data_IF_164766607838
#
_entry.id   IF_164766607838
#
_cell.length_a   1.000
_cell.length_b   1.000
_cell.length_c   1.000
_cell.angle_alpha   90.00
_cell.angle_beta   90.00
_cell.angle_gamma   90.00
#
_symmetry.space_group_name_H-M   'P 1'
#
loop_
_entity.id
_entity.type
_entity.pdbx_description
1 polymer ?
#
# COMPACT_ATOMS: atom_id res chain seq x y z
N UNK A 1 -57.18 -20.45 49.64
CA UNK A 1 -55.57 -20.05 50.06
C UNK A 1 -54.66 -21.00 49.88
N UNK A 2 -54.43 -21.58 48.33
CA UNK A 2 -53.64 -22.77 48.48
C UNK A 2 -52.19 -22.24 47.89
N UNK A 3 -50.78 -22.21 48.01
CA UNK A 3 -49.86 -22.95 49.14
C UNK A 3 -48.34 -22.36 48.97
N UNK A 4 -47.65 -23.05 49.78
CA UNK A 4 -46.39 -23.47 49.55
C UNK A 4 -44.88 -22.73 48.56
N UNK A 5 -44.00 -22.17 49.39
CA UNK A 5 -42.93 -22.65 50.00
C UNK A 5 -41.61 -23.05 49.27
N UNK A 6 -40.71 -22.42 49.47
CA UNK A 6 -39.10 -22.80 49.44
C UNK A 6 -38.69 -23.03 47.94
N UNK A 7 -37.67 -22.45 47.38
CA UNK A 7 -36.11 -22.77 47.05
C UNK A 7 -36.03 -22.78 45.05
N UNK A 8 -35.35 -22.15 45.23
CA UNK A 8 -33.82 -22.58 43.42
C UNK A 8 -34.28 -22.18 42.13
N UNK A 9 -33.85 -20.99 41.88
CA UNK A 9 -32.77 -21.00 40.84
C UNK A 9 -33.12 -19.88 39.96
N UNK A 10 -31.50 -19.08 39.68
CA UNK A 10 -31.43 -18.63 38.04
C UNK A 10 -30.23 -17.40 38.17
N UNK A 11 -29.08 -17.65 38.99
CA UNK A 11 -28.54 -16.82 38.29
C UNK A 11 -27.74 -17.37 36.51
N UNK A 12 -28.49 -16.66 35.98
CA UNK A 12 -28.24 -16.76 34.40
C UNK A 12 -29.10 -15.31 33.83
N UNK A 13 -27.87 -14.54 33.34
CA UNK A 13 -28.99 -12.81 33.06
C UNK A 13 -27.88 -11.69 32.67
N UNK A 14 -26.72 -11.54 32.42
CA UNK A 14 -26.33 -10.05 32.59
C UNK A 14 -24.49 -10.34 31.42
N UNK A 15 -24.55 -11.48 31.23
CA UNK A 15 -23.61 -12.12 30.36
C UNK A 15 -23.97 -11.71 29.06
N UNK A 16 -25.32 -12.11 28.65
CA UNK A 16 -25.92 -11.89 27.05
C UNK A 16 -25.54 -10.80 26.22
N UNK A 17 -26.00 -9.51 26.33
CA UNK A 17 -26.04 -8.50 26.66
C UNK A 17 -24.33 -7.90 25.83
N UNK A 18 -23.91 -7.73 26.84
CA UNK A 18 -22.02 -7.25 26.84
C UNK A 18 -21.18 -8.31 25.59
N UNK A 19 -21.64 -9.67 25.54
CA UNK A 19 -21.31 -10.67 25.36
C UNK A 19 -21.61 -10.26 23.48
N UNK A 20 -22.81 -10.18 22.98
CA UNK A 20 -23.29 -10.27 21.83
C UNK A 20 -22.93 -8.47 21.07
N UNK A 21 -22.96 -7.60 22.26
CA UNK A 21 -22.20 -5.93 22.22
C UNK A 21 -20.53 -6.32 20.95
N UNK A 22 -19.42 -7.19 21.86
CA UNK A 22 -18.17 -7.20 22.09
C UNK A 22 -18.33 -8.31 20.38
N UNK A 23 -19.06 -9.14 20.52
CA UNK A 23 -18.88 -10.20 19.04
C UNK A 23 -19.15 -9.10 17.92
N UNK A 24 -20.35 -8.40 17.99
CA UNK A 24 -21.12 -7.47 16.87
C UNK A 24 -20.00 -6.63 16.73
N UNK A 25 -19.05 -6.44 17.44
CA UNK A 25 -17.86 -4.83 17.30
C UNK A 25 -16.92 -5.90 16.71
N UNK A 26 -16.64 -6.87 16.59
CA UNK A 26 -15.25 -7.56 16.45
C UNK A 26 -15.70 -8.17 15.02
N UNK A 27 -17.21 -8.71 14.71
CA UNK A 27 -17.65 -8.55 13.30
C UNK A 27 -17.53 -7.44 12.32
N UNK A 28 -17.96 -6.32 12.92
CA UNK A 28 -18.56 -5.42 12.43
C UNK A 28 -16.24 -4.95 11.75
N UNK A 29 -15.38 -4.52 12.61
CA UNK A 29 -14.06 -4.15 12.24
C UNK A 29 -13.57 -5.10 11.51
N UNK A 30 -13.81 -6.23 11.41
CA UNK A 30 -13.27 -7.52 10.72
C UNK A 30 -13.88 -7.39 9.44
N UNK A 31 -15.17 -6.62 9.03
CA UNK A 31 -15.52 -6.59 7.98
C UNK A 31 -15.11 -5.25 7.55
N UNK A 32 -14.61 -4.29 8.04
CA UNK A 32 -14.16 -2.90 7.72
C UNK A 32 -12.50 -3.35 6.99
N UNK A 33 -12.00 -4.74 7.54
CA UNK A 33 -10.65 -5.03 7.57
C UNK A 33 -10.59 -5.83 5.76
N UNK A 34 -11.42 -6.44 5.64
CA UNK A 34 -11.87 -7.80 4.88
C UNK A 34 -12.74 -6.48 3.79
N UNK A 35 -12.88 -5.79 3.91
CA UNK A 35 -13.98 -4.83 2.67
C UNK A 35 -12.95 -4.84 1.75
N UNK A 36 -13.21 -4.86 0.20
CA UNK A 36 -12.36 -4.95 -1.10
C UNK A 36 -13.09 -3.59 -1.79
N UNK A 37 -14.06 -3.03 -1.59
CA UNK A 37 -14.61 -1.91 -2.26
C UNK A 37 -13.91 -0.62 -2.37
N UNK A 38 -13.60 0.32 -3.08
CA UNK A 38 -13.26 1.33 -3.12
C UNK A 38 -13.65 2.49 -2.88
N UNK A 39 -14.00 2.89 -2.24
CA UNK A 39 -15.12 4.59 -1.55
C UNK A 39 -14.31 5.41 -1.56
N UNK A 40 -14.75 6.43 -2.35
CA UNK A 40 -13.81 7.61 -2.49
C UNK A 40 -14.56 8.47 -1.87
N UNK A 41 -13.89 9.01 -1.01
CA UNK A 41 -14.65 9.95 -0.16
C UNK A 41 -13.69 11.19 -0.01
N UNK A 42 -14.38 12.76 -0.40
CA UNK A 42 -14.13 13.75 -0.50
C UNK A 42 -14.08 15.08 0.54
N UNK A 43 -13.25 14.80 1.87
CA UNK A 43 -13.25 15.29 2.81
C UNK A 43 -12.93 17.07 2.38
N UNK A 44 -12.28 17.28 1.84
CA UNK A 44 -11.70 18.44 1.41
C UNK A 44 -12.72 19.59 0.51
N UNK A 45 -12.18 20.80 0.64
CA UNK A 45 -13.41 21.89 -0.06
C UNK A 45 -12.47 22.67 -1.25
N UNK A 46 -12.28 22.81 -2.11
CA UNK A 46 -11.91 23.74 -2.68
C UNK A 46 -12.55 25.28 -2.59
N UNK A 47 -12.05 26.12 -2.24
CA UNK A 47 -12.35 27.58 -1.78
C UNK A 47 -12.35 28.80 -2.96
N UNK A 48 -11.07 28.38 -3.87
CA UNK A 48 -10.78 29.53 -5.13
C UNK A 48 -9.94 28.62 -5.72
N UNK A 49 -9.77 29.23 -6.56
CA UNK A 49 -8.99 28.39 -7.88
C UNK A 49 -8.62 29.66 -9.13
N UNK A 50 -7.32 30.28 -9.24
CA UNK A 50 -6.85 31.02 -10.58
C UNK A 50 -5.26 31.18 -10.18
N UNK A 51 -4.64 32.06 -11.70
CA UNK A 51 -3.49 32.16 -11.67
C UNK A 51 -2.13 31.07 -11.68
N UNK A 52 -2.97 29.95 -12.03
CA UNK A 52 -2.52 29.10 -11.39
C UNK A 52 -1.64 27.81 -9.76
N UNK A 53 -3.30 28.43 -9.01
CA UNK A 53 -3.25 28.17 -7.64
C UNK A 53 -4.68 27.46 -7.73
N UNK A 54 -4.49 26.48 -6.37
CA UNK A 54 -5.67 26.38 -6.40
C UNK A 54 -5.97 26.55 -4.15
N UNK A 55 -6.90 27.20 -3.85
CA UNK A 55 -7.04 27.26 -2.55
C UNK A 55 -8.54 26.62 -1.41
N UNK A 56 -7.39 25.66 -0.70
CA UNK A 56 -8.35 24.75 -0.10
C UNK A 56 -8.62 25.36 1.65
N UNK A 57 -9.98 24.61 1.81
CA UNK A 57 -9.87 24.55 3.55
C UNK A 57 -9.21 24.21 4.28
N UNK A 58 -8.19 24.54 5.26
CA UNK A 58 -7.40 24.11 5.68
C UNK A 58 -7.77 22.83 6.40
N UNK A 59 -6.92 21.62 6.28
CA UNK A 59 -7.02 20.73 7.07
C UNK A 59 -5.31 20.11 7.14
N UNK A 60 -5.27 19.07 8.19
CA UNK A 60 -3.70 18.70 8.36
C UNK A 60 -3.75 17.68 6.88
N UNK A 61 -4.45 16.89 6.10
CA UNK A 61 -3.80 16.38 5.03
C UNK A 61 -3.13 17.53 3.76
N UNK A 62 -3.77 18.47 4.01
CA UNK A 62 -4.04 19.78 2.83
C UNK A 62 -2.79 20.49 3.20
N UNK A 63 -1.97 20.57 4.39
CA UNK A 63 -1.22 21.32 4.77
C UNK A 63 0.25 20.12 4.22
N UNK A 64 -0.23 19.36 3.91
CA UNK A 64 1.39 18.23 3.50
C UNK A 64 2.18 18.79 2.98
N UNK A 65 3.47 19.10 2.81
CA UNK A 65 3.91 19.38 2.04
C UNK A 65 4.57 18.66 0.56
N UNK A 66 4.95 18.81 -0.32
CA UNK A 66 5.51 18.54 -1.86
C UNK A 66 4.10 18.62 -2.68
N UNK A 67 4.22 17.46 -3.35
CA UNK A 67 3.59 16.90 -5.16
C UNK A 67 2.15 16.17 -4.05
N UNK A 68 0.91 16.71 -4.99
CA UNK A 68 -0.25 15.50 -4.58
C UNK A 68 -1.52 15.52 -5.45
N UNK A 69 -2.00 14.75 -5.37
CA UNK A 69 -3.23 14.91 -6.55
C UNK A 69 -4.23 15.49 -5.14
N UNK A 70 -5.01 16.10 -6.41
CA UNK A 70 -6.29 16.87 -6.20
C UNK A 70 -7.09 16.14 -6.67
N UNK A 71 -8.11 15.19 -6.17
CA UNK A 71 -9.59 14.33 -6.96
C UNK A 71 -10.48 14.33 -6.63
N UNK A 72 -11.69 14.89 -7.56
CA UNK A 72 -12.93 14.97 -7.21
C UNK A 72 -13.85 14.09 -7.82
N UNK A 73 -14.93 14.09 -7.61
CA UNK A 73 -16.06 13.19 -8.64
C UNK A 73 -15.50 12.72 -10.00
N UNK A 74 -14.75 13.75 -10.54
CA UNK A 74 -15.19 13.68 -12.17
C UNK A 74 -13.42 14.48 -12.61
N UNK A 75 -12.71 14.39 -11.62
CA UNK A 75 -11.31 14.89 -12.28
C UNK A 75 -10.35 14.48 -11.10
N UNK A 76 -9.01 14.47 -11.63
CA UNK A 76 -7.81 14.64 -10.88
C UNK A 76 -6.60 15.81 -11.37
N UNK A 77 -6.21 16.19 -10.55
CA UNK A 77 -5.38 17.54 -10.79
C UNK A 77 -3.97 17.25 -10.05
N UNK A 78 -2.79 17.55 -10.97
CA UNK A 78 -1.19 17.67 -9.78
C UNK A 78 -1.19 19.23 -8.95
N UNK A 79 -1.48 19.03 -7.73
CA UNK A 79 -1.18 19.90 -6.57
C UNK A 79 0.22 19.95 -6.34
N UNK A 80 0.92 21.18 -6.19
CA UNK A 80 2.17 20.95 -5.75
C UNK A 80 2.30 21.75 -4.23
N UNK A 81 3.70 22.34 -4.10
CA UNK A 81 3.74 22.66 -2.95
C UNK A 81 2.72 24.07 -2.08
N UNK A 82 2.76 23.94 -0.99
CA UNK A 82 2.36 25.08 -0.41
C UNK A 82 2.85 26.39 -0.30
N UNK A 83 2.36 27.46 -1.13
CA UNK A 83 2.31 28.14 -1.24
C UNK A 83 2.25 29.31 -0.21
N UNK A 84 1.16 29.31 0.76
CA UNK A 84 0.74 30.14 1.83
C UNK A 84 -0.01 29.21 2.27
N UNK A 85 0.03 29.24 3.96
CA UNK A 85 -0.75 28.50 4.85
C UNK A 85 -1.53 30.11 5.60
N UNK A 86 -3.17 30.07 5.94
CA UNK A 86 -3.64 30.68 6.77
C UNK A 86 -4.18 30.36 8.46
N UNK A 87 -5.26 30.53 8.82
CA UNK A 87 -6.04 30.11 9.68
C UNK A 87 -7.34 29.34 9.32
N UNK A 88 -7.82 29.35 8.15
CA UNK A 88 -8.67 28.54 7.80
C UNK A 88 -8.70 27.91 6.34
N UNK A 89 -7.85 28.62 5.72
CA UNK A 89 -7.53 28.02 4.16
C UNK A 89 -6.10 27.76 3.64
N UNK A 90 -5.48 27.05 2.69
CA UNK A 90 -4.30 26.73 2.26
C UNK A 90 -4.40 26.91 0.85
N UNK A 91 -2.78 27.81 0.38
CA UNK A 91 -2.64 28.12 -0.86
C UNK A 91 -1.66 26.92 -1.52
N UNK A 92 -1.86 26.85 -2.78
CA UNK A 92 -0.63 25.78 -2.96
C UNK A 92 -0.88 25.65 -4.57
N UNK A 93 0.32 25.69 -5.71
CA UNK A 93 -0.07 25.35 -6.39
C UNK A 93 -0.64 24.36 -7.32
N UNK A 94 -1.43 24.96 -8.70
CA UNK A 94 -1.99 23.55 -9.47
C UNK A 94 -0.99 23.33 -10.91
N UNK A 95 -0.87 22.50 -11.17
CA UNK A 95 0.56 22.42 -12.14
C UNK A 95 -0.12 21.68 -13.42
N UNK A 96 -1.09 20.61 -13.20
CA UNK A 96 -1.30 20.10 -14.19
C UNK A 96 -2.20 19.31 -14.08
N UNK A 97 -3.45 19.25 -15.12
CA UNK A 97 -4.70 18.59 -15.14
C UNK A 97 -5.75 19.18 -15.19
N UNK A 98 -7.10 19.14 -15.23
CA UNK A 98 -8.62 19.99 -14.93
C UNK A 98 -8.56 20.75 -13.70
N UNK A 99 -9.10 21.42 -14.06
CA UNK A 99 -9.23 22.81 -13.28
C UNK A 99 -10.60 23.18 -12.34
N UNK A 100 -10.65 22.49 -11.00
CA UNK A 100 -11.91 22.25 -10.14
C UNK A 100 -12.82 23.54 -10.28
N UNK A 101 -13.98 23.69 -10.06
CA UNK A 101 -14.39 25.25 -9.71
C UNK A 101 -14.39 25.20 -8.20
N UNK A 102 -14.63 26.71 -7.94
CA UNK A 102 -14.73 26.81 -6.26
C UNK A 102 -15.95 25.88 -6.06
N UNK A 103 -16.05 25.79 -4.52
CA UNK A 103 -17.02 24.60 -3.90
C UNK A 103 -17.08 23.28 -4.04
N UNK A 104 -15.65 23.03 -5.32
CA UNK A 104 -15.55 21.12 -5.27
C UNK A 104 -15.43 20.50 -4.27
N UNK A 105 -15.93 19.29 -3.90
CA UNK A 105 -15.49 18.26 -2.55
C UNK A 105 -14.65 17.71 -3.53
N UNK A 106 -13.65 17.64 -2.70
CA UNK A 106 -12.17 16.94 -3.11
C UNK A 106 -11.77 16.01 -2.16
N UNK A 107 -10.33 15.41 -2.48
CA UNK A 107 -9.46 14.92 -1.86
C UNK A 107 -8.12 14.86 -2.36
N UNK A 108 -7.13 15.00 -1.02
CA UNK A 108 -5.79 14.82 -1.54
C UNK A 108 -5.46 13.34 -1.63
N UNK A 109 -4.90 13.27 -3.02
CA UNK A 109 -4.54 11.94 -2.94
C UNK A 109 -3.20 11.87 -3.11
N UNK A 110 -3.11 10.56 -2.80
CA UNK A 110 -1.35 10.47 -2.39
C UNK A 110 -0.74 9.75 -3.82
N UNK A 111 -2.07 9.68 -5.30
CA UNK A 111 -1.45 9.11 -6.92
C UNK A 111 -1.83 10.47 -7.20
N UNK A 112 -0.90 11.43 -7.90
CA UNK A 112 -1.37 12.59 -8.46
C UNK A 112 -1.50 12.39 -9.55
N UNK A 113 -1.62 11.12 -10.35
CA UNK A 113 -1.42 10.65 -11.76
C UNK A 113 -1.95 10.10 -12.03
N UNK A 114 -2.77 9.22 -13.35
CA UNK A 114 -3.88 8.74 -14.25
C UNK A 114 -4.06 9.28 -15.46
N UNK A 115 -4.36 8.39 -16.54
CA UNK A 115 -4.81 7.29 -15.82
C UNK A 115 -3.97 5.69 -15.83
N UNK A 116 -2.97 6.25 -16.30
CA UNK A 116 -1.98 4.78 -16.99
C UNK A 116 -0.64 5.14 -17.48
N UNK A 117 0.67 4.61 -17.43
CA UNK A 117 2.04 4.84 -17.56
C UNK A 117 2.14 5.73 -18.81
N UNK A 118 1.42 6.30 -20.01
CA UNK A 118 1.54 6.62 -20.92
C UNK A 118 0.93 8.69 -20.53
N UNK A 119 0.45 8.60 -19.54
CA UNK A 119 0.16 9.99 -18.69
C UNK A 119 1.53 10.47 -18.37
N UNK A 120 2.73 9.72 -18.01
CA UNK A 120 3.78 9.98 -17.63
C UNK A 120 4.92 9.58 -18.39
N UNK A 121 4.02 9.83 -19.93
CA UNK A 121 5.48 9.43 -20.89
C UNK A 121 5.95 8.48 -21.22
N UNK A 122 5.52 7.23 -21.18
CA UNK A 122 6.09 5.94 -20.80
C UNK A 122 5.06 4.98 -21.99
N UNK A 123 6.09 4.41 -22.64
CA UNK A 123 5.78 3.83 -23.82
C UNK A 123 5.68 2.25 -22.71
N UNK A 124 4.27 1.48 -22.60
CA UNK A 124 3.09 0.52 -21.61
C UNK A 124 2.71 -0.10 -23.22
N UNK A 125 2.33 -1.68 -22.39
CA UNK A 125 1.60 -2.79 -23.08
C UNK A 125 0.54 -3.16 -21.68
N UNK A 126 -0.76 -3.47 -22.16
CA UNK A 126 -1.27 -3.96 -20.51
C UNK A 126 -1.91 -5.21 -21.47
N UNK A 127 -0.91 -6.19 -20.43
CA UNK A 127 -0.89 -7.27 -20.28
C UNK A 127 -1.92 -8.23 -19.64
N UNK A 128 -1.71 -9.51 -19.93
CA UNK A 128 -2.81 -10.42 -19.08
C UNK A 128 -2.11 -11.38 -18.42
N UNK A 129 -1.58 -11.61 -17.09
CA UNK A 129 -1.17 -12.43 -16.59
C UNK A 129 -1.89 -13.41 -16.38
N UNK A 130 -2.08 -14.77 -16.21
CA UNK A 130 -2.47 -16.02 -15.85
C UNK A 130 -2.70 -16.17 -14.33
N UNK A 131 -3.49 -15.78 -13.50
CA UNK A 131 -3.61 -16.20 -12.05
C UNK A 131 -4.23 -16.98 -11.37
N UNK A 132 -4.26 -18.07 -10.52
CA UNK A 132 -4.87 -19.10 -10.42
C UNK A 132 -6.87 -18.74 -10.59
N UNK A 133 -6.83 -17.62 -10.33
CA UNK A 133 -8.31 -16.95 -10.38
C UNK A 133 -8.51 -16.65 -11.57
N UNK A 134 -8.34 -16.27 -12.27
CA UNK A 134 -8.17 -15.90 -14.06
C UNK A 134 -7.14 -14.69 -14.58
N UNK A 135 -7.27 -14.45 -15.87
CA UNK A 135 -6.33 -13.18 -16.06
C UNK A 135 -6.76 -11.52 -15.29
N UNK A 136 -5.60 -11.40 -14.45
CA UNK A 136 -5.35 -9.76 -14.40
C UNK A 136 -4.54 -9.18 -14.97
N UNK A 137 -4.84 -8.36 -15.62
CA UNK A 137 -4.73 -6.77 -16.37
C UNK A 137 -3.05 -6.82 -15.46
N UNK A 138 -2.34 -5.91 -16.13
CA UNK A 138 -0.84 -5.63 -15.78
C UNK A 138 -0.46 -4.38 -16.60
N UNK A 139 0.30 -3.43 -16.66
CA UNK A 139 1.10 -2.68 -17.00
C UNK A 139 2.14 -3.16 -17.33
N UNK A 140 3.12 -3.51 -18.39
CA UNK A 140 4.06 -4.07 -18.71
C UNK A 140 4.90 -3.07 -19.61
N UNK A 141 6.16 -1.81 -18.93
CA UNK A 141 7.20 -1.06 -19.34
C UNK A 141 8.50 -1.55 -19.45
N UNK A 142 8.90 -1.99 -20.74
CA UNK A 142 10.05 -2.12 -21.27
C UNK A 142 11.10 -1.11 -21.22
N UNK A 143 12.39 -1.49 -20.52
CA UNK A 143 13.63 -0.61 -20.71
C UNK A 143 13.74 -0.85 -21.94
N UNK A 144 14.99 -0.14 -22.73
CA UNK A 144 15.01 0.11 -23.81
C UNK A 144 15.91 -1.42 -23.90
N UNK A 145 16.79 -1.63 -23.19
CA UNK A 145 18.06 -2.87 -22.79
C UNK A 145 16.38 -4.17 -22.72
N UNK A 146 16.81 -5.38 -23.83
CA UNK A 146 15.53 -6.42 -23.31
C UNK A 146 16.39 -7.09 -23.00
N UNK A 147 17.39 -7.47 -21.90
CA UNK A 147 17.79 -7.77 -20.89
C UNK A 147 18.12 -7.17 -19.32
N UNK A 148 17.19 -6.03 -19.56
CA UNK A 148 17.53 -5.18 -18.23
C UNK A 148 16.68 -6.25 -17.34
N UNK A 149 16.66 -6.11 -15.93
CA UNK A 149 16.38 -6.50 -14.68
C UNK A 149 14.95 -5.73 -14.87
N UNK A 150 13.67 -6.84 -14.02
CA UNK A 150 12.63 -6.02 -14.04
C UNK A 150 12.22 -6.32 -12.75
N UNK A 151 11.11 -5.31 -12.34
CA UNK A 151 10.95 -4.70 -11.15
C UNK A 151 9.11 -5.05 -11.00
N UNK A 152 8.60 -5.73 -10.20
CA UNK A 152 7.35 -5.81 -10.43
C UNK A 152 6.47 -5.15 -9.00
N UNK A 153 5.89 -4.52 -9.46
CA UNK A 153 5.33 -2.85 -8.22
C UNK A 153 3.69 -3.74 -8.02
N UNK A 154 3.15 -3.63 -6.43
CA UNK A 154 2.50 -4.16 -5.92
C UNK A 154 2.11 -3.33 -4.85
N UNK A 155 0.71 -2.66 -5.05
CA UNK A 155 0.33 -1.62 -4.62
C UNK A 155 -0.41 -2.06 -2.95
N UNK A 156 -0.63 -1.20 -2.56
CA UNK A 156 -1.42 -1.69 -1.26
C UNK A 156 -3.08 -2.00 -1.48
N UNK A 157 -3.41 -2.12 -0.37
CA UNK A 157 -4.86 -2.85 -0.14
C UNK A 157 -5.56 -1.26 -0.02
N UNK A 158 -6.63 -1.43 -0.94
CA UNK A 158 -7.38 -0.52 -1.56
C UNK A 158 -6.98 0.60 -2.47
N UNK A 159 -5.66 -0.02 -3.11
CA UNK A 159 -4.84 0.99 -3.76
C UNK A 159 -5.31 0.60 -5.48
N UNK A 160 -4.46 0.79 -6.54
CA UNK A 160 -4.51 0.18 -7.63
C UNK A 160 -2.61 1.16 -8.35
N UNK A 161 -3.09 -0.26 -9.48
CA UNK A 161 -1.93 0.38 -10.34
C UNK A 161 -1.18 1.65 -10.16
N UNK A 162 -1.79 2.80 -10.75
CA UNK A 162 -2.15 3.95 -10.15
C UNK A 162 -1.02 4.22 -9.47
N UNK A 163 -0.77 3.95 -8.26
CA UNK A 163 0.11 4.18 -7.08
C UNK A 163 1.78 4.12 -7.95
N UNK A 164 2.08 3.05 -8.63
CA UNK A 164 3.48 3.07 -9.57
C UNK A 164 3.65 4.22 -10.41
N UNK A 165 2.54 5.01 -11.16
CA UNK A 165 3.22 6.36 -11.71
C UNK A 165 3.74 7.42 -11.45
N UNK A 166 3.69 7.29 -9.57
CA UNK A 166 4.89 8.43 -8.96
C UNK A 166 6.48 7.60 -9.82
N UNK A 167 6.73 6.36 -9.22
CA UNK A 167 7.89 6.16 -9.52
C UNK A 167 8.11 5.33 -11.06
N UNK A 168 7.29 5.20 -11.62
CA UNK A 168 8.21 4.44 -12.87
C UNK A 168 8.98 5.14 -13.52
N UNK A 169 8.84 6.91 -14.02
CA UNK A 169 9.81 7.85 -14.75
C UNK A 169 10.92 7.51 -14.49
N UNK A 170 11.06 7.61 -12.82
CA UNK A 170 12.66 7.30 -12.58
C UNK A 170 13.29 6.40 -12.32
N UNK A 171 12.78 5.14 -12.53
CA UNK A 171 13.04 3.64 -12.56
C UNK A 171 13.39 3.45 -14.09
N UNK A 172 12.57 3.98 -15.07
CA UNK A 172 12.53 3.57 -16.35
C UNK A 172 13.86 4.30 -16.96
N UNK A 173 14.22 5.66 -16.32
CA UNK A 173 15.15 6.45 -16.89
C UNK A 173 16.56 5.57 -16.23
N UNK A 174 16.52 4.69 -15.56
CA UNK A 174 17.67 4.17 -14.53
C UNK A 174 17.67 2.87 -15.60
N UNK A 175 17.30 2.42 -16.38
CA UNK A 175 16.96 1.15 -17.06
C UNK A 175 16.69 -0.02 -16.89
N UNK A 176 15.65 -0.06 -15.86
CA UNK A 176 14.92 -1.07 -15.28
C UNK A 176 13.45 -1.19 -16.33
N UNK A 177 13.03 -2.48 -16.50
CA UNK A 177 12.07 -2.99 -16.86
C UNK A 177 11.16 -2.52 -15.83
N UNK A 178 10.09 -2.93 -16.16
CA UNK A 178 8.78 -2.62 -15.06
C UNK A 178 7.08 -3.31 -15.58
N UNK A 179 7.06 -3.91 -14.29
CA UNK A 179 5.13 -4.92 -14.19
C UNK A 179 4.63 -4.27 -13.32
N UNK A 180 3.48 -3.91 -13.13
CA UNK A 180 2.55 -3.11 -12.68
C UNK A 180 1.30 -4.14 -12.73
N UNK A 181 1.53 -4.73 -11.44
CA UNK A 181 -0.05 -5.67 -11.67
C UNK A 181 -1.12 -5.14 -10.56
N UNK A 182 -1.95 -5.69 -11.51
CA UNK A 182 -3.21 -5.90 -10.58
C UNK A 182 -3.29 -7.63 -9.79
N UNK A 183 -4.24 -7.29 -8.69
CA UNK A 183 -4.69 -8.96 -7.93
C UNK A 183 -5.64 -9.06 -7.49
N UNK A 184 -5.80 -10.01 -6.50
CA UNK A 184 -6.95 -10.49 -7.00
C UNK A 184 -8.07 -9.04 -6.08
N UNK A 185 -9.15 -9.48 -6.02
CA UNK A 185 -10.22 -8.14 -5.40
C UNK A 185 -9.78 -6.66 -5.95
N UNK A 186 -9.06 -6.41 -6.71
CA UNK A 186 -9.06 -4.87 -7.39
C UNK A 186 -10.31 -5.09 -8.28
N UNK A 187 -10.57 -3.85 -8.52
CA UNK A 187 -11.68 -3.68 -10.19
C UNK A 187 -11.44 -3.85 -10.87
N UNK A 188 -9.99 -4.33 -11.51
CA UNK A 188 -10.16 -4.97 -12.87
C UNK A 188 -9.13 -6.11 -12.90
N UNK A 189 -9.48 -6.77 -11.51
CA UNK A 189 -8.70 -7.86 -11.40
C UNK A 189 -9.85 -9.57 -11.43
N UNK A 190 -9.62 -10.77 -11.16
CA UNK A 190 -10.97 -11.42 -10.58
C UNK A 190 -11.30 -11.56 -9.39
N UNK A 191 -12.41 -11.28 -9.07
CA UNK A 191 -12.21 -11.44 -7.28
C UNK A 191 -12.18 -12.97 -6.16
N UNK A 192 -11.70 -12.49 -4.94
CA UNK A 192 -11.64 -14.11 -4.98
C UNK A 192 -13.10 -14.80 -4.21
N UNK A 193 -12.94 -15.97 -4.28
CA UNK A 193 -14.08 -17.01 -3.99
C UNK A 193 -15.40 -16.59 -3.04
N UNK A 194 -14.56 -15.76 -2.17
CA UNK A 194 -15.14 -15.21 -0.74
C UNK A 194 -15.01 -13.57 -0.80
N UNK A 195 -14.82 -13.04 -1.94
CA UNK A 195 -14.88 -11.54 -2.09
C UNK A 195 -14.25 -11.03 -1.16
N UNK A 196 -13.24 -11.12 -0.63
CA UNK A 196 -12.23 -10.58 1.23
C UNK A 196 -10.94 -10.36 0.87
N UNK A 197 -10.47 -9.39 1.01
CA UNK A 197 -8.98 -9.52 1.00
C UNK A 197 -8.84 -10.45 2.18
N UNK A 198 -7.58 -11.19 1.64
CA UNK A 198 -6.89 -12.00 3.03
C UNK A 198 -5.52 -11.36 3.22
N UNK A 199 -5.47 -9.88 3.20
CA UNK A 199 -4.20 -9.79 3.67
C UNK A 199 -2.99 -9.94 3.41
N UNK A 200 -2.88 -10.54 2.15
CA UNK A 200 -1.36 -10.55 2.16
C UNK A 200 -1.26 -12.77 1.94
N UNK A 201 -2.39 -13.46 2.69
CA UNK A 201 -2.22 -14.51 3.02
C UNK A 201 -2.47 -15.23 1.05
N UNK A 202 -3.63 -14.76 0.52
CA UNK A 202 -3.74 -15.56 -0.65
C UNK A 202 -3.15 -14.79 -2.02
N UNK A 203 -3.19 -13.42 -1.64
CA UNK A 203 -3.08 -12.25 -3.27
C UNK A 203 -1.30 -12.70 -3.25
N UNK A 204 -0.23 -12.92 -2.38
CA UNK A 204 0.64 -13.50 -2.94
C UNK A 204 1.05 -14.93 -4.22
N UNK A 205 -0.26 -15.42 -4.48
CA UNK A 205 -0.08 -16.53 -5.33
C UNK A 205 -0.26 -15.46 -6.81
N UNK A 206 -0.87 -14.26 -7.01
CA UNK A 206 -1.17 -13.62 -7.77
C UNK A 206 0.19 -12.66 -7.96
N UNK A 207 0.93 -12.70 -7.04
CA UNK A 207 2.37 -11.84 -7.14
C UNK A 207 3.03 -12.84 -7.98
N UNK A 208 2.89 -14.55 -7.43
CA UNK A 208 3.75 -15.15 -8.17
C UNK A 208 3.57 -15.55 -9.50
N UNK A 209 2.55 -15.58 -10.04
CA UNK A 209 1.85 -15.62 -11.30
C UNK A 209 2.62 -14.35 -12.34
N UNK A 210 2.51 -13.13 -11.75
CA UNK A 210 3.62 -12.18 -12.06
C UNK A 210 5.12 -12.55 -12.70
N UNK A 211 5.77 -13.21 -11.25
CA UNK A 211 6.88 -13.52 -11.62
C UNK A 211 6.86 -14.41 -12.35
N UNK A 212 6.17 -15.50 -12.59
CA UNK A 212 6.32 -16.56 -13.82
C UNK A 212 5.95 -16.10 -14.81
N UNK A 213 5.39 -15.38 -15.32
CA UNK A 213 5.18 -14.54 -16.22
C UNK A 213 6.09 -13.98 -17.23
N UNK A 214 7.29 -12.99 -16.58
CA UNK A 214 7.99 -12.79 -16.83
C UNK A 214 9.44 -13.50 -16.59
N UNK A 215 9.43 -14.60 -15.47
CA UNK A 215 10.33 -16.10 -16.43
C UNK A 215 9.93 -16.54 -17.44
N UNK A 216 8.59 -16.71 -17.50
CA UNK A 216 8.76 -17.63 -19.10
C UNK A 216 9.11 -16.30 -20.13
N UNK A 217 8.52 -15.09 -19.67
CA UNK A 217 9.43 -14.05 -21.16
C UNK A 217 10.76 -13.92 -20.73
N UNK A 218 11.67 -14.85 -20.36
CA UNK A 218 13.40 -14.75 -20.38
C UNK A 218 13.87 -13.77 -19.23
N UNK A 219 12.67 -13.13 -18.28
CA UNK A 219 13.36 -12.57 -17.25
C UNK A 219 14.41 -13.45 -16.33
N UNK A 220 15.66 -13.09 -16.60
CA UNK A 220 16.51 -13.68 -15.25
C UNK A 220 16.53 -13.07 -14.20
N UNK A 221 16.70 -11.66 -14.04
CA UNK A 221 16.44 -10.65 -12.49
C UNK A 221 15.48 -10.22 -12.39
N UNK A 222 14.88 -10.56 -11.23
CA UNK A 222 13.73 -9.46 -10.25
C UNK A 222 13.75 -8.85 -9.30
N UNK A 223 13.19 -7.90 -9.47
CA UNK A 223 13.39 -7.27 -7.89
C UNK A 223 11.31 -6.82 -7.45
N UNK A 224 11.62 -6.56 -6.58
CA UNK A 224 9.61 -5.99 -5.72
C UNK A 224 9.87 -4.60 -5.51
N UNK A 225 8.99 -3.87 -6.19
CA UNK A 225 8.53 -2.44 -5.21
C UNK A 225 6.87 -2.48 -4.43
N UNK A 226 7.21 -2.41 -3.59
CA UNK A 226 5.65 -2.94 -2.93
C UNK A 226 5.60 -1.14 -1.95
N UNK A 227 4.04 -1.36 -1.38
CA UNK A 227 3.26 -0.15 -0.53
C UNK A 227 2.61 -0.92 0.23
N UNK A 228 2.67 -0.64 1.34
CA UNK A 228 1.82 -0.77 2.39
C UNK A 228 1.69 -2.74 2.57
N UNK A 229 0.18 -3.01 2.35
CA UNK A 229 -0.04 -4.61 2.34
C UNK A 229 0.77 -5.21 1.26
N UNK A 230 0.90 -4.53 -0.13
CA UNK A 230 1.99 -5.33 -0.78
C UNK A 230 3.32 -5.57 -0.57
N UNK A 231 3.90 -5.01 0.37
CA UNK A 231 4.96 -5.71 1.40
C UNK A 231 4.65 -6.76 2.17
N UNK A 232 3.29 -7.36 2.66
CA UNK A 232 3.19 -8.29 3.40
C UNK A 232 2.77 -9.13 2.16
N UNK A 233 1.91 -8.97 1.25
CA UNK A 233 1.82 -9.78 -0.36
C UNK A 233 3.70 -10.41 -0.58
N UNK A 234 4.52 -9.59 -0.81
CA UNK A 234 5.67 -9.63 -1.08
C UNK A 234 6.39 -10.78 -0.09
N UNK A 235 6.22 -10.39 1.76
CA UNK A 235 6.80 -11.49 2.23
C UNK A 235 6.44 -12.79 2.73
N UNK A 236 4.96 -13.11 1.90
CA UNK A 236 4.07 -14.30 2.30
C UNK A 236 4.73 -14.84 0.90
N UNK A 237 4.91 -13.88 -0.28
CA UNK A 237 5.72 -15.11 -1.38
C UNK A 237 7.30 -14.70 -1.11
N UNK A 238 8.12 -14.42 -0.72
CA UNK A 238 9.23 -14.59 -0.52
C UNK A 238 9.22 -16.05 0.70
N UNK A 239 8.54 -16.40 1.39
CA UNK A 239 8.28 -17.54 2.61
C UNK A 239 7.79 -18.65 1.89
N UNK A 240 6.75 -18.51 0.75
CA UNK A 240 5.87 -19.43 0.44
C UNK A 240 5.96 -19.99 -1.29
N UNK A 241 6.38 -19.28 -2.17
CA UNK A 241 6.95 -18.95 -3.70
C UNK A 241 8.04 -19.92 -4.02
N UNK A 242 7.95 -21.23 -4.82
CA UNK A 242 9.42 -21.66 -5.35
C UNK A 242 9.94 -20.79 -6.52
N UNK A 243 9.40 -19.13 -6.84
CA UNK A 243 10.10 -18.55 -7.58
C UNK A 243 10.52 -17.28 -6.65
N UNK A 244 10.72 -17.27 -5.27
CA UNK A 244 11.51 -16.37 -4.11
C UNK A 244 12.84 -16.21 -4.59
N UNK A 245 13.81 -17.15 -4.71
CA UNK A 245 15.09 -17.52 -5.15
C UNK A 245 15.41 -16.79 -6.15
N UNK A 246 14.46 -15.96 -6.88
CA UNK A 246 14.68 -15.13 -8.32
C UNK A 246 14.79 -13.44 -7.46
N UNK A 247 14.30 -13.49 -6.63
CA UNK A 247 14.22 -12.26 -6.20
C UNK A 247 15.50 -11.47 -5.89
N UNK A 248 16.38 -10.31 -6.05
CA UNK A 248 17.40 -9.85 -6.02
C UNK A 248 17.23 -8.82 -5.37
N UNK A 249 16.26 -8.05 -5.05
CA UNK A 249 15.96 -6.68 -4.47
C UNK A 249 14.54 -6.73 -3.93
N UNK A 250 14.51 -6.16 -2.72
CA UNK A 250 12.82 -5.51 -2.42
C UNK A 250 12.94 -3.89 -2.37
N UNK A 251 12.30 -2.82 -2.52
CA UNK A 251 11.93 -1.93 -2.07
C UNK A 251 10.57 -1.76 -1.62
N UNK A 252 9.87 -1.26 -0.59
CA UNK A 252 9.07 -1.81 0.15
C UNK A 252 8.89 -0.29 1.29
N UNK A 253 7.74 0.22 0.42
CA UNK A 253 7.16 1.92 1.02
C UNK A 253 6.32 1.64 1.77
N UNK A 254 6.21 2.35 3.15
CA UNK A 254 5.75 2.20 4.31
C UNK A 254 5.12 0.76 4.61
N UNK A 255 5.91 -0.28 4.93
CA UNK A 255 5.49 -1.25 4.39
C UNK A 255 4.48 -1.97 6.12
N UNK A 256 3.80 -2.70 5.60
CA UNK A 256 3.23 -3.37 6.73
C UNK A 256 4.14 -4.92 6.76
N UNK A 257 4.80 -4.75 7.52
CA UNK A 257 5.64 -5.86 8.13
C UNK A 257 5.13 -6.55 9.86
N UNK A 258 4.63 -6.07 10.16
CA UNK A 258 3.35 -6.91 11.64
C UNK A 258 1.98 -6.31 11.55
N UNK A 259 1.16 -7.45 11.31
CA UNK A 259 -0.31 -6.87 11.07
C UNK A 259 -1.09 -6.63 12.43
N UNK A 260 0.00 -7.60 13.45
CA UNK A 260 -0.86 -7.17 14.58
C UNK A 260 -0.74 -5.80 15.28
N UNK A 261 0.97 -5.16 15.13
CA UNK A 261 1.16 -4.17 15.67
C UNK A 261 0.03 -2.80 14.75
N UNK A 262 -0.07 -3.44 13.41
CA UNK A 262 -0.70 -2.52 12.13
C UNK A 262 -2.36 -2.58 13.23
N UNK A 263 -2.88 -3.27 13.44
CA UNK A 263 -4.50 -3.46 14.48
C UNK A 263 -4.28 -3.00 15.42
N UNK A 264 -3.86 -2.97 16.41
CA UNK A 264 -3.32 -2.37 17.28
C UNK A 264 -3.45 -0.78 17.23
N UNK A 265 -2.52 -0.24 16.41
CA UNK A 265 -2.53 1.23 15.89
C UNK A 265 -3.87 1.61 15.12
N UNK A 266 -4.61 0.66 14.67
CA UNK A 266 -5.22 1.02 14.03
C UNK A 266 -7.42 0.84 15.19
N UNK A 267 -6.44 0.19 15.85
CA UNK A 267 -7.55 0.03 16.87
C UNK A 267 -7.73 1.58 18.24
N UNK A 268 -6.52 2.15 18.39
CA UNK A 268 -5.81 3.09 18.64
C UNK A 268 -6.71 4.43 18.27
N UNK A 269 -6.38 4.45 16.70
CA UNK A 269 -7.11 5.81 15.94
C UNK A 269 -8.54 5.77 15.91
N UNK A 270 -9.30 4.28 16.17
CA UNK A 270 -10.50 4.39 16.22
C UNK A 270 -10.92 4.59 17.95
N UNK A 271 -10.25 4.90 18.83
CA UNK A 271 -10.41 4.82 20.09
C UNK A 271 -11.03 3.60 20.48
N UNK A 272 -10.71 2.63 20.02
CA UNK A 272 -11.16 1.30 20.58
C UNK A 272 -10.73 1.02 21.69
N UNK A 273 -11.46 0.42 22.83
CA UNK A 273 -10.94 -0.33 23.93
C UNK A 273 -9.78 -1.66 23.66
N UNK A 274 -8.94 -0.98 24.13
CA UNK A 274 -7.44 -2.50 24.00
C UNK A 274 -8.39 -4.10 24.35
N UNK A 275 -8.89 -4.38 25.03
CA UNK A 275 -9.47 -5.42 25.00
C UNK A 275 -10.27 -6.22 23.95
N UNK A 276 -10.55 -4.87 22.52
CA UNK A 276 -11.61 -5.72 21.78
C UNK A 276 -10.56 -5.85 20.43
N UNK A 277 -9.69 -5.16 20.40
CA UNK A 277 -8.73 -5.86 19.37
C UNK A 277 -8.25 -7.53 19.02
N UNK A 278 -8.15 -7.87 20.09
CA UNK A 278 -8.09 -9.70 20.24
C UNK A 278 -9.35 -10.15 19.49
N UNK A 279 -10.56 -9.76 19.76
CA UNK A 279 -11.93 -10.18 19.34
C UNK A 279 -12.05 -9.88 17.80
N UNK A 280 -11.32 -8.75 17.27
CA UNK A 280 -11.51 -8.46 16.21
C UNK A 280 -10.64 -9.10 15.53
N UNK A 281 -9.44 -9.54 15.88
CA UNK A 281 -8.55 -10.44 14.90
C UNK A 281 -9.16 -11.47 14.92
N UNK A 282 -9.37 -12.18 16.08
CA UNK A 282 -9.93 -13.74 16.25
C UNK A 282 -11.27 -13.93 15.51
N UNK A 283 -12.26 -13.00 14.87
CA UNK A 283 -13.19 -12.98 13.97
C UNK A 283 -12.57 -13.31 12.96
N UNK A 284 -11.86 -12.15 12.44
CA UNK A 284 -10.81 -12.22 10.81
C UNK A 284 -10.28 -13.67 10.96
N UNK A 285 -9.38 -13.71 11.72
CA UNK A 285 -8.46 -15.27 11.90
C UNK A 285 -9.60 -16.41 11.10
N UNK A 286 -10.96 -16.24 11.64
CA UNK A 286 -12.13 -17.38 11.62
C UNK A 286 -12.47 -17.05 10.35
N UNK A 287 -12.73 -15.92 9.48
CA UNK A 287 -13.86 -15.83 8.77
C UNK A 287 -12.87 -16.05 7.52
N UNK A 288 -11.34 -15.70 7.61
CA UNK A 288 -10.47 -15.72 6.34
C UNK A 288 -8.90 -16.74 6.44
N UNK A 289 -8.97 -17.48 7.93
CA UNK A 289 -7.68 -18.64 7.71
C UNK A 289 -6.76 -17.79 8.57
N UNK A 290 -6.53 -16.73 7.86
CA UNK A 290 -5.09 -15.67 7.92
C UNK A 290 -4.58 -16.01 10.01
N UNK A 291 -3.17 -16.68 9.51
CA UNK A 291 -2.29 -16.44 10.55
C UNK A 291 -1.60 -15.52 10.70
N UNK A 292 -1.78 -14.35 11.73
CA UNK A 292 -1.06 -13.02 11.86
C UNK A 292 0.04 -13.57 12.31
N UNK A 293 0.57 -14.50 13.07
CA UNK A 293 1.55 -14.69 13.71
C UNK A 293 3.17 -14.62 12.28
N UNK A 294 2.59 -15.43 11.11
CA UNK A 294 3.86 -15.70 9.32
C UNK A 294 3.83 -13.89 9.26
N UNK A 295 2.98 -12.95 9.68
CA UNK A 295 3.38 -11.89 9.23
C UNK A 295 4.14 -10.55 10.35
N UNK A 296 4.34 -11.43 11.15
CA UNK A 296 5.59 -10.48 11.93
C UNK A 296 6.84 -11.12 11.56
N UNK A 297 7.16 -10.41 10.72
CA UNK A 297 8.54 -10.59 9.74
C UNK A 297 9.52 -10.63 10.67
N UNK A 298 9.72 -9.87 11.82
CA UNK A 298 11.07 -9.98 13.26
C UNK A 298 10.94 -11.18 13.89
N UNK A 299 9.73 -12.14 14.17
CA UNK A 299 9.64 -13.20 14.35
C UNK A 299 9.55 -14.28 13.86
N UNK A 300 9.30 -14.59 12.29
CA UNK A 300 8.94 -15.20 11.73
C UNK A 300 9.26 -14.45 10.24
N UNK A 301 10.97 -14.33 9.97
CA UNK A 301 11.01 -14.04 8.59
C UNK A 301 11.15 -15.29 7.37
N UNK A 302 11.01 -14.63 6.12
CA UNK A 302 10.28 -15.09 4.99
C UNK A 302 11.99 -16.35 5.21
N UNK A 303 11.88 -17.58 3.87
CA UNK A 303 12.96 -18.41 3.82
C UNK A 303 13.66 -18.02 2.88
N UNK A 304 12.83 -16.39 2.18
CA UNK A 304 14.19 -15.65 1.15
C UNK A 304 14.08 -14.92 1.55
N UNK A 305 15.24 -13.72 1.92
CA UNK A 305 15.22 -12.81 2.13
C UNK A 305 16.63 -11.64 1.94
N UNK A 306 15.67 -10.86 0.59
CA UNK A 306 16.82 -10.57 -0.61
C UNK A 306 17.08 -8.88 -0.06
N UNK A 307 18.23 -8.34 0.11
CA UNK A 307 18.06 -7.34 0.30
C UNK A 307 17.24 -6.35 -0.38
N UNK A 308 16.25 -5.49 1.38
CA UNK A 308 15.61 -4.75 1.60
C UNK A 308 16.04 -3.17 1.94
N UNK A 309 14.90 -2.85 0.86
CA UNK A 309 14.93 -1.22 1.07
C UNK A 309 13.98 -0.65 1.84
N UNK A 310 13.72 -0.18 3.16
CA UNK A 310 12.05 0.47 3.40
C UNK A 310 12.63 1.73 3.55
N UNK A 311 11.74 2.30 2.20
CA UNK A 311 11.11 3.58 2.94
C UNK A 311 9.57 3.88 4.20
N UNK A 312 9.77 4.37 5.24
CA UNK A 312 8.71 5.07 5.73
C UNK A 312 8.80 6.22 6.70
N UNK A 313 7.25 6.77 6.45
CA UNK A 313 7.53 8.37 7.39
C UNK A 313 7.38 7.67 8.89
N UNK A 314 7.48 8.78 9.60
CA UNK A 314 7.69 8.98 10.91
C UNK A 314 6.19 9.19 11.69
N UNK A 315 5.20 9.93 11.35
CA UNK A 315 4.05 10.08 11.54
C UNK A 315 2.79 8.85 10.88
N UNK A 316 3.61 8.44 10.38
CA UNK A 316 2.45 7.27 9.72
C UNK A 316 1.53 7.05 10.60
N UNK A 317 0.15 7.14 10.72
CA UNK A 317 -0.93 7.14 10.91
C UNK A 317 -1.38 5.23 11.07
N UNK A 318 -1.39 5.02 9.12
CA UNK A 318 -1.71 3.73 8.89
C UNK A 318 -1.11 2.49 9.41
N UNK A 319 0.23 2.35 9.32
CA UNK A 319 1.15 1.52 9.66
C UNK A 319 2.27 2.08 10.74
N UNK A 320 2.10 1.35 11.72
CA UNK A 320 3.22 2.13 12.78
C UNK A 320 5.08 1.73 12.64
N UNK A 321 5.78 2.84 12.36
CA UNK A 321 6.99 3.06 11.86
C UNK A 321 8.19 1.97 12.78
N UNK A 322 7.07 1.49 13.68
CA UNK A 322 8.22 0.91 15.13
C UNK A 322 8.46 -0.34 14.45
N UNK A 323 7.18 -1.10 13.70
CA UNK A 323 7.57 -2.08 13.39
C UNK A 323 8.62 -2.56 12.08
N UNK A 324 9.09 -1.13 11.40
CA UNK A 324 9.93 -1.40 10.95
C UNK A 324 11.45 -1.09 11.06
N UNK A 325 11.34 0.00 11.97
CA UNK A 325 12.32 0.01 13.25
C UNK A 325 12.79 -1.15 13.92
N UNK A 326 12.07 -1.94 14.00
CA UNK A 326 12.59 -3.34 15.18
C UNK A 326 12.15 -4.26 14.27
N UNK A 327 12.47 -4.18 12.80
CA UNK A 327 12.94 -4.89 11.93
C UNK A 327 14.01 -4.88 11.35
N UNK A 328 14.47 -3.71 11.55
CA UNK A 328 15.83 -3.52 10.68
C UNK A 328 17.12 -3.81 12.43
N UNK A 329 16.58 -3.33 13.30
CA UNK A 329 17.42 -3.71 14.71
C UNK A 329 17.79 -5.58 14.57
N UNK A 330 16.44 -5.81 14.35
CA UNK A 330 16.87 -7.48 14.40
C UNK A 330 17.50 -8.49 13.33
N UNK A 331 17.69 -7.71 11.78
CA UNK A 331 17.68 -7.60 10.78
C UNK A 331 19.24 -9.00 10.23
N UNK A 332 20.39 -8.04 11.49
CA UNK A 332 21.50 -9.21 11.69
C UNK A 332 21.05 -9.62 11.98
N UNK A 333 20.24 -10.31 12.96
CA UNK A 333 20.34 -11.51 13.83
C UNK A 333 19.88 -12.62 13.24
N UNK A 334 19.05 -12.25 12.65
CA UNK A 334 18.18 -13.09 11.52
C UNK A 334 18.63 -13.34 9.89
N UNK A 335 19.98 -12.94 9.48
CA UNK A 335 20.53 -12.68 8.44
C UNK A 335 20.09 -12.34 7.27
N UNK A 336 19.31 -10.75 7.43
CA UNK A 336 18.83 -10.20 6.45
C UNK A 336 19.21 -8.94 6.21
N UNK A 337 19.74 -8.15 4.77
CA UNK A 337 20.32 -7.18 5.13
C UNK A 337 18.82 -6.23 4.47
N UNK A 338 18.68 -5.57 5.79
CA UNK A 338 17.73 -4.67 5.30
C UNK A 338 18.23 -3.33 5.58
N UNK A 339 17.78 -2.10 4.87
CA UNK A 339 18.34 -0.50 5.07
C UNK A 339 16.78 0.44 5.20
N UNK A 340 16.70 0.91 5.96
CA UNK A 340 15.40 1.82 6.35
C UNK A 340 16.03 3.78 6.23
N UNK A 341 15.41 4.33 5.35
CA UNK A 341 14.78 5.20 4.91
C UNK A 341 13.82 5.75 5.71
N UNK A 342 13.66 6.53 7.29
CA UNK A 342 12.69 7.20 7.45
C UNK A 342 12.81 8.78 6.90
N UNK A 343 11.06 8.84 7.01
CA UNK A 343 11.00 10.56 5.95
C UNK A 343 9.82 11.33 7.22
N UNK A 344 10.07 12.12 7.58
CA UNK A 344 10.00 12.92 8.53
C UNK A 344 8.38 13.68 7.91
N UNK A 345 7.30 13.92 8.52
CA UNK A 345 6.35 15.08 8.17
C UNK A 345 4.93 15.00 7.16
N UNK A 346 4.67 13.94 6.98
CA UNK A 346 3.59 13.17 5.86
C UNK A 346 3.30 11.85 6.49
N UNK A 347 2.04 11.51 5.60
CA UNK A 347 1.31 10.53 5.90
C UNK A 347 1.42 9.01 5.32
N UNK A 348 0.89 7.85 5.58
CA UNK A 348 1.38 6.65 5.05
C UNK A 348 1.62 7.02 3.43
N UNK A 349 2.57 6.04 3.14
CA UNK A 349 2.60 5.84 1.15
C UNK A 349 3.09 7.29 0.50
N UNK A 350 2.94 8.41 1.59
CA UNK A 350 3.14 9.95 1.12
C UNK A 350 4.73 10.40 1.49
N UNK A 351 5.55 9.53 1.32
CA UNK A 351 7.17 9.80 1.22
C UNK A 351 7.38 10.22 0.18
N UNK A 352 7.37 9.44 -1.28
CA UNK A 352 7.43 10.46 -2.65
C UNK A 352 6.83 11.90 -2.52
N UNK A 353 5.63 12.16 -2.15
CA UNK A 353 4.92 12.90 -2.32
C UNK A 353 5.82 13.99 -1.93
N UNK A 354 6.39 13.84 -0.69
CA UNK A 354 7.02 14.65 0.76
C UNK A 354 8.28 15.69 -0.44
N UNK A 355 8.91 14.49 -1.26
CA UNK A 355 10.31 15.34 -2.06
C UNK A 355 10.33 14.34 -3.21
N UNK A 356 9.88 14.05 -4.19
CA UNK A 356 9.62 13.02 -4.84
C UNK A 356 11.10 13.23 -5.60
N UNK A 357 12.31 13.96 -5.72
CA UNK A 357 13.68 13.65 -6.11
C UNK A 357 14.28 13.56 -5.31
N UNK A 358 14.19 13.38 -3.84
CA UNK A 358 14.91 12.64 -2.75
C UNK A 358 14.61 11.51 -2.67
N UNK A 359 13.30 11.18 -2.71
CA UNK A 359 12.53 9.55 -2.92
C UNK A 359 13.18 8.50 -4.32
N UNK A 360 13.22 9.84 -5.30
CA UNK A 360 13.60 9.00 -6.22
C UNK A 360 15.01 8.39 -6.46
N UNK A 361 15.84 9.15 -5.99
CA UNK A 361 17.73 9.39 -5.56
C UNK A 361 17.87 8.31 -4.55
N UNK A 362 17.07 8.09 -3.59
CA UNK A 362 17.41 6.76 -2.48
C UNK A 362 17.02 5.62 -3.56
N UNK A 363 16.13 5.49 -3.96
CA UNK A 363 15.66 4.24 -4.23
C UNK A 363 16.17 3.75 -5.35
N UNK A 364 16.53 4.60 -6.61
CA UNK A 364 17.56 4.47 -7.37
C UNK A 364 18.72 4.46 -7.23
N UNK A 365 19.65 4.47 -6.07
CA UNK A 365 20.82 4.38 -5.58
C UNK A 365 20.40 3.00 -5.27
N UNK A 366 20.00 2.67 -4.15
CA UNK A 366 19.52 1.30 -3.69
C UNK A 366 19.59 0.24 -4.51
N UNK A 367 18.76 0.64 -5.62
CA UNK A 367 18.46 -0.33 -7.00
C UNK A 367 19.55 -0.53 -7.85
N UNK A 368 20.39 0.31 -7.78
CA UNK A 368 21.60 0.28 -8.67
C UNK A 368 22.94 -0.40 -8.10
N UNK A 369 22.78 -0.54 -6.49
CA UNK A 369 23.84 -1.62 -5.22
C UNK A 369 23.27 -2.74 -5.94
N UNK A 370 22.07 -3.40 -5.46
CA UNK A 370 21.60 -4.08 -5.86
C UNK A 370 21.35 -5.32 -7.52
N UNK A 371 20.88 -4.55 -7.93
CA UNK A 371 20.59 -4.82 -9.61
C UNK A 371 21.96 -4.26 -10.63
N UNK A 372 22.48 -3.74 -10.21
CA UNK A 372 23.57 -2.69 -11.11
C UNK A 372 22.75 -2.00 -12.00
N UNK A 373 23.69 -1.21 -12.95
CA UNK A 373 23.25 -0.16 -13.90
C UNK A 373 22.45 -1.43 -14.87
N UNK A 374 21.15 -0.99 -15.23
CA UNK A 374 20.61 -1.04 -16.61
C UNK A 374 21.33 -0.68 -17.75
N UNK A 375 21.57 -1.11 -18.82
CA UNK A 375 22.46 -0.85 -19.70
C UNK A 375 21.99 0.22 -20.33
N UNK A 376 21.58 1.42 -20.28
CA UNK A 376 21.28 2.36 -20.81
C UNK A 376 22.05 2.85 -22.00
N UNK A 377 21.15 1.92 -23.28
CA UNK A 377 21.82 1.96 -24.93
C UNK A 377 22.63 3.61 -25.11
N UNK A 378 23.50 3.77 -25.69
CA UNK A 378 24.27 4.92 -25.89
C UNK A 378 22.93 5.07 -27.54
N UNK A 379 22.64 6.16 -26.91
CA UNK A 379 21.96 6.71 -27.92
C UNK A 379 23.27 7.63 -28.67
N UNK A 380 23.61 7.26 -29.90
CA UNK A 380 25.07 7.89 -29.98
C UNK A 380 24.72 9.01 -30.41
N UNK A 381 25.52 10.06 -30.38
CA UNK A 381 25.62 11.58 -30.49
C UNK A 381 24.48 12.56 -31.30
#
# INVERSE_FOLDING_TARGET
MRGNGWLRAGIAGVGAGLGAGVLGVGWFYSSVLLDTRQRLVLPELVLDVGDGTVTLRRSRLVEQPGVWGLRWADGLAVMGPVLRTERDRVVRTLEEGPVPPPGTAAVVDTGPYDPDPGARGLAFTEVAIPTPLGAAPAWSVPAADPGAPWIVHVHGRGGARREALRILPALHRAGWSQLVISYRNDDVAPPSPDGHYHLGDTEWEDLEAAVRHLVAGGASRVALFCWSMGAAISGAFLDRSSEAGRIEAAVWDAPLVDWRATLRQQARNRKLPPALTPVAAGWTRRRIGIDFDRFALRESPPAVRPPTFIVHSSPDTAVPIASSRMLVEAAPAIGWDVELLEVPGVEHTSSWNADPARYERAVVEFLRRRLGPGQAGQLDE
#
